data_IF_077794442955
#
_entry.id   IF_077794442955
#
_cell.length_a   1.000
_cell.length_b   1.000
_cell.length_c   1.000
_cell.angle_alpha   90.00
_cell.angle_beta   90.00
_cell.angle_gamma   90.00
#
_symmetry.space_group_name_H-M   'P 1'
#
loop_
_entity.id
_entity.type
_entity.pdbx_description
1 polymer ?
#
# COMPACT_ATOMS: atom_id res chain seq x y z
N UNK A 1 35.62 4.93 69.54
CA UNK A 1 36.15 5.16 68.55
C UNK A 1 35.41 5.64 67.02
N UNK A 2 35.96 6.91 66.73
CA UNK A 2 35.03 8.19 66.33
C UNK A 2 34.54 7.79 64.87
N UNK A 3 32.85 7.86 64.81
CA UNK A 3 32.32 8.67 63.62
C UNK A 3 33.24 9.52 62.79
N UNK A 4 33.20 8.74 61.35
CA UNK A 4 33.25 9.44 60.65
C UNK A 4 32.14 9.16 59.30
N UNK A 5 31.68 9.91 58.36
CA UNK A 5 30.64 10.06 57.62
C UNK A 5 29.54 9.62 56.58
N UNK A 6 28.51 9.82 58.43
CA UNK A 6 27.36 9.98 56.90
C UNK A 6 27.28 10.98 56.33
N UNK A 7 27.56 11.76 55.88
CA UNK A 7 27.04 12.94 54.90
C UNK A 7 26.24 12.80 54.31
N UNK A 8 24.92 12.84 54.88
CA UNK A 8 23.71 12.97 53.97
C UNK A 8 22.76 13.83 52.79
N UNK A 9 22.94 12.83 51.78
CA UNK A 9 22.35 13.75 50.33
C UNK A 9 21.02 14.04 50.47
N UNK A 10 20.92 14.82 51.78
CA UNK A 10 19.35 15.18 52.13
C UNK A 10 19.03 16.87 51.71
N UNK A 11 18.34 17.26 50.48
CA UNK A 11 18.24 18.45 50.01
C UNK A 11 19.25 19.79 49.41
N UNK A 12 19.37 18.72 47.93
CA UNK A 12 19.51 19.86 46.93
C UNK A 12 18.35 19.53 46.04
N UNK A 13 17.45 20.57 46.26
CA UNK A 13 16.02 20.72 45.75
C UNK A 13 16.68 20.60 44.31
N UNK A 14 15.42 19.49 43.56
CA UNK A 14 15.73 19.67 41.95
C UNK A 14 15.89 20.90 41.30
N UNK A 15 14.92 21.94 41.99
CA UNK A 15 14.78 23.30 41.20
C UNK A 15 16.40 24.03 41.13
N UNK A 16 17.46 23.80 42.13
CA UNK A 16 18.67 24.13 42.23
C UNK A 16 19.51 23.42 40.95
N UNK A 17 19.21 22.77 40.75
CA UNK A 17 19.97 21.41 40.15
C UNK A 17 19.67 22.20 38.28
N UNK A 18 18.27 22.39 38.02
CA UNK A 18 17.84 22.73 36.39
C UNK A 18 18.37 24.32 36.51
N UNK A 19 18.63 24.81 37.71
CA UNK A 19 19.12 26.12 37.35
C UNK A 19 20.44 26.19 37.21
N UNK A 20 20.88 24.99 38.06
CA UNK A 20 22.95 25.18 37.54
C UNK A 20 23.32 24.76 36.09
N UNK A 21 21.77 23.86 35.61
CA UNK A 21 21.72 23.22 34.15
C UNK A 21 22.07 24.31 33.14
N UNK A 22 21.04 25.42 33.56
CA UNK A 22 20.92 26.20 32.23
C UNK A 22 21.73 26.96 32.32
N UNK A 23 22.36 27.22 33.36
CA UNK A 23 23.79 28.31 33.78
C UNK A 23 25.20 27.94 33.13
N UNK A 24 25.24 26.84 33.10
CA UNK A 24 26.04 25.71 32.35
C UNK A 24 25.86 25.82 30.32
N UNK A 25 24.77 25.47 30.08
CA UNK A 25 24.23 25.64 29.04
C UNK A 25 24.72 26.79 28.33
N UNK A 26 24.48 28.00 28.90
CA UNK A 26 23.71 29.50 28.28
C UNK A 26 25.64 30.09 28.35
N UNK A 27 26.43 29.23 29.63
CA UNK A 27 27.83 30.05 29.17
C UNK A 27 28.30 29.44 27.81
N UNK A 28 28.54 28.18 27.72
CA UNK A 28 28.69 27.15 26.81
C UNK A 28 28.27 27.86 25.32
N UNK A 29 27.22 27.70 25.02
CA UNK A 29 26.58 28.80 24.28
C UNK A 29 27.07 30.25 23.91
N UNK A 30 27.14 31.03 24.66
CA UNK A 30 27.87 32.43 24.95
C UNK A 30 29.12 32.27 23.93
N UNK A 31 30.28 31.13 24.91
CA UNK A 31 31.85 31.23 24.37
C UNK A 31 31.58 30.47 22.72
N UNK A 32 30.60 29.57 22.26
CA UNK A 32 30.69 29.43 21.37
C UNK A 32 30.50 30.45 19.99
N UNK A 33 29.28 31.14 20.43
CA UNK A 33 28.60 32.35 19.56
C UNK A 33 30.14 33.56 19.45
N UNK A 34 30.65 33.56 20.55
CA UNK A 34 32.07 34.77 20.40
C UNK A 34 32.99 34.25 20.11
N UNK A 35 33.24 32.98 19.66
CA UNK A 35 34.00 32.52 18.77
C UNK A 35 33.76 32.06 17.16
N UNK A 36 32.17 31.93 17.11
CA UNK A 36 31.75 31.62 15.35
C UNK A 36 31.98 33.40 15.23
N UNK A 37 31.65 34.43 16.07
CA UNK A 37 31.65 36.05 15.43
C UNK A 37 33.22 35.97 15.37
N UNK A 38 34.09 35.96 15.76
CA UNK A 38 35.54 36.01 15.46
C UNK A 38 36.44 35.22 14.48
N UNK A 39 35.83 34.30 14.03
CA UNK A 39 36.06 33.64 12.73
C UNK A 39 34.91 34.24 11.58
N UNK A 40 33.95 34.97 11.83
CA UNK A 40 32.96 35.51 11.14
C UNK A 40 33.74 37.07 10.51
N UNK A 41 34.07 37.96 11.57
CA UNK A 41 34.76 39.00 11.55
C UNK A 41 34.88 39.81 10.25
N UNK A 42 36.41 38.64 9.80
CA UNK A 42 36.81 39.47 8.37
C UNK A 42 36.25 39.10 7.31
N UNK A 43 34.73 38.43 7.52
CA UNK A 43 33.64 38.00 6.32
C UNK A 43 32.98 39.15 6.57
N UNK A 44 32.15 39.84 7.26
CA UNK A 44 31.32 41.05 7.76
C UNK A 44 32.20 42.01 7.14
N UNK A 45 33.64 42.07 7.47
CA UNK A 45 34.43 43.32 6.92
C UNK A 45 34.67 43.67 5.58
N UNK A 46 34.78 42.59 4.63
CA UNK A 46 34.27 42.68 3.39
C UNK A 46 32.47 42.64 2.82
N UNK A 47 31.89 42.53 3.29
CA UNK A 47 30.73 42.32 3.26
C UNK A 47 30.38 43.61 2.62
N UNK A 48 30.71 44.44 4.57
CA UNK A 48 30.21 46.22 3.98
C UNK A 48 31.25 47.05 3.13
N UNK A 49 32.41 46.33 2.30
CA UNK A 49 32.94 46.87 1.33
C UNK A 49 31.91 47.05 0.40
N UNK A 50 31.60 45.53 -0.12
CA UNK A 50 31.52 45.42 -1.50
C UNK A 50 30.38 43.96 -1.94
N UNK A 51 28.97 44.93 -1.48
CA UNK A 51 28.11 43.91 -1.21
C UNK A 51 27.79 42.74 -2.32
N UNK A 52 28.28 43.14 -3.72
CA UNK A 52 28.08 42.79 -5.25
C UNK A 52 28.91 41.36 -5.13
N UNK A 53 30.25 41.49 -4.55
CA UNK A 53 31.16 40.38 -4.76
C UNK A 53 30.64 39.53 -3.69
N UNK A 54 30.20 40.01 -2.58
CA UNK A 54 29.74 38.75 -1.35
C UNK A 54 28.29 38.31 -2.07
N UNK A 55 27.19 38.41 -2.86
CA UNK A 55 26.18 37.86 -3.76
C UNK A 55 26.73 37.12 -4.25
N UNK A 56 28.39 37.18 -5.41
CA UNK A 56 28.81 36.14 -5.98
C UNK A 56 29.38 35.03 -5.23
N UNK A 57 29.88 35.35 -4.61
CA UNK A 57 30.53 34.53 -3.27
C UNK A 57 29.66 33.30 -2.75
N UNK A 58 27.99 34.18 -2.27
CA UNK A 58 27.47 33.38 -1.51
C UNK A 58 26.35 32.81 -2.34
N UNK A 59 26.32 33.05 -3.83
CA UNK A 59 24.83 32.58 -4.47
C UNK A 59 25.24 31.03 -4.90
N UNK A 60 27.06 30.03 -4.91
CA UNK A 60 26.85 29.27 -5.10
C UNK A 60 26.73 28.19 -4.04
N UNK A 61 27.21 28.70 -2.79
CA UNK A 61 26.51 28.01 -1.40
C UNK A 61 24.57 28.03 -1.40
N UNK A 62 23.99 29.08 -2.21
CA UNK A 62 22.81 28.70 -1.18
C UNK A 62 22.29 27.75 -2.47
N UNK A 63 22.68 28.08 -3.61
CA UNK A 63 22.30 26.88 -4.86
C UNK A 63 22.53 25.94 -4.22
N UNK A 64 23.56 25.16 -3.06
CA UNK A 64 24.45 24.37 -2.87
C UNK A 64 23.41 23.47 -2.24
N UNK A 65 23.21 24.34 -1.09
CA UNK A 65 21.90 24.24 -0.21
C UNK A 65 20.64 23.86 -0.43
N UNK A 66 20.26 24.90 -0.75
CA UNK A 66 18.50 24.51 -1.23
C UNK A 66 18.70 23.26 -2.79
N UNK A 67 19.60 23.20 -3.69
CA UNK A 67 19.36 21.85 -4.24
C UNK A 67 19.73 20.66 -3.36
N UNK A 68 20.93 20.81 -1.95
CA UNK A 68 20.43 19.86 -1.15
C UNK A 68 19.29 19.09 -0.58
N UNK A 69 18.59 20.39 -0.19
CA UNK A 69 17.00 20.24 0.54
C UNK A 69 16.27 19.70 -0.41
N UNK A 70 16.12 20.27 -1.45
CA UNK A 70 15.26 19.52 -3.00
C UNK A 70 15.63 18.23 -3.34
N UNK A 71 17.10 17.82 -2.81
CA UNK A 71 17.40 16.84 -3.38
C UNK A 71 17.15 15.37 -2.33
N UNK A 72 17.05 15.78 -1.06
CA UNK A 72 16.42 15.01 0.37
C UNK A 72 14.91 14.97 0.42
N UNK A 73 14.30 16.29 0.02
CA UNK A 73 12.95 16.01 -0.33
C UNK A 73 12.28 14.89 -1.34
N UNK A 74 13.19 15.51 -2.43
CA UNK A 74 12.26 14.10 -3.70
C UNK A 74 12.99 12.86 -3.06
N UNK A 75 14.09 12.65 -2.57
CA UNK A 75 14.34 11.10 -2.11
C UNK A 75 13.73 10.61 -1.25
N UNK A 76 13.33 11.45 0.04
CA UNK A 76 12.61 11.19 0.74
C UNK A 76 11.02 10.43 0.26
N UNK A 77 10.43 10.84 -0.77
CA UNK A 77 9.09 10.43 -1.27
C UNK A 77 9.45 9.55 -1.76
N UNK A 78 10.57 9.94 -2.96
CA UNK A 78 10.76 8.20 -3.64
C UNK A 78 10.91 7.33 -2.81
N UNK A 79 11.32 6.96 -1.83
CA UNK A 79 11.57 6.14 -0.64
C UNK A 79 10.02 5.83 -0.09
N UNK A 80 9.05 6.42 0.41
CA UNK A 80 8.15 6.57 0.64
C UNK A 80 6.91 5.89 0.00
N UNK A 81 6.66 6.09 -1.20
CA UNK A 81 6.15 5.58 -2.44
C UNK A 81 6.86 4.35 -2.50
N UNK A 82 8.18 3.72 -2.39
CA UNK A 82 8.25 2.70 -3.05
C UNK A 82 8.09 1.48 -1.36
N UNK A 83 7.91 2.41 -0.57
CA UNK A 83 7.52 1.59 0.91
C UNK A 83 5.94 1.15 0.50
N UNK A 84 4.99 2.45 0.13
CA UNK A 84 4.14 1.61 -0.37
C UNK A 84 3.83 1.17 -1.05
N UNK A 85 4.22 1.17 -2.00
CA UNK A 85 3.78 -0.06 -3.05
C UNK A 85 4.29 -0.98 -2.59
N UNK A 86 5.80 -1.51 -2.18
CA UNK A 86 6.05 -2.97 -1.68
C UNK A 86 4.78 -3.56 -0.15
N UNK A 87 4.03 -2.60 0.56
CA UNK A 87 3.26 -3.04 1.36
C UNK A 87 1.91 -3.28 0.45
N UNK A 88 1.56 -2.50 -0.24
CA UNK A 88 0.04 -2.59 -1.01
C UNK A 88 0.59 -4.24 -1.95
N UNK A 89 1.78 -4.65 -2.30
CA UNK A 89 1.90 -6.04 -2.70
C UNK A 89 1.94 -7.05 -2.04
N UNK A 90 2.06 -6.60 -0.72
CA UNK A 90 2.22 -7.92 0.48
C UNK A 90 0.73 -7.82 0.64
N UNK A 91 0.28 -6.83 0.25
CA UNK A 91 -1.45 -6.69 1.22
C UNK A 91 -2.10 -7.59 -0.33
N UNK A 92 -1.87 -7.54 -1.50
CA UNK A 92 -2.46 -8.17 -2.26
C UNK A 92 -2.17 -9.77 -2.72
N UNK A 93 -1.01 -10.29 -2.23
CA UNK A 93 -1.00 -11.89 -1.67
C UNK A 93 -2.52 -12.14 -0.72
N UNK A 94 -2.39 -13.35 -1.34
CA UNK A 94 -3.69 -14.25 -0.50
C UNK A 94 -2.86 -14.53 0.67
N UNK A 95 -4.37 -14.19 2.18
CA UNK A 95 -4.04 -14.08 3.62
C UNK A 95 -3.63 -16.10 4.18
N UNK A 96 -2.26 -15.78 4.53
CA UNK A 96 -1.64 -16.94 5.46
C UNK A 96 -1.75 -16.69 6.69
N UNK A 97 -1.62 -17.84 7.23
CA UNK A 97 -1.19 -17.87 8.92
C UNK A 97 0.34 -17.31 8.73
N UNK A 98 0.93 -17.54 7.93
CA UNK A 98 2.60 -17.31 7.78
C UNK A 98 2.63 -15.92 7.44
N UNK A 99 2.37 -15.20 6.87
CA UNK A 99 2.05 -13.61 6.38
C UNK A 99 1.25 -12.37 7.37
N UNK A 100 0.95 -13.17 8.19
CA UNK A 100 0.45 -12.36 9.06
C UNK A 100 0.79 -11.12 9.53
N UNK A 101 1.98 -11.38 9.87
CA UNK A 101 2.80 -10.21 10.97
C UNK A 101 2.96 -9.00 9.63
N UNK A 102 3.56 -9.38 8.30
CA UNK A 102 3.72 -9.10 6.83
C UNK A 102 3.02 -7.86 6.59
N UNK A 103 1.70 -8.45 7.20
CA UNK A 103 0.38 -7.90 6.74
C UNK A 103 0.24 -6.75 7.54
N UNK A 104 0.51 -7.02 8.89
CA UNK A 104 0.05 -6.28 9.67
C UNK A 104 1.47 -4.82 9.42
N UNK A 105 2.58 -5.09 9.16
CA UNK A 105 4.00 -4.46 9.03
C UNK A 105 2.92 -3.64 8.01
N UNK A 106 2.68 -4.21 6.53
CA UNK A 106 2.51 -3.46 5.42
C UNK A 106 1.59 -2.38 5.73
N UNK A 107 0.09 -2.47 6.85
CA UNK A 107 -0.54 -1.87 7.29
C UNK A 107 -0.41 -0.89 8.02
N UNK A 108 0.96 -0.68 8.85
CA UNK A 108 1.99 0.17 9.53
C UNK A 108 2.07 1.14 8.44
N UNK A 109 2.69 0.29 7.46
CA UNK A 109 3.54 1.53 6.67
C UNK A 109 2.78 2.31 6.01
N UNK A 110 1.17 2.00 5.72
CA UNK A 110 0.60 2.54 5.18
C UNK A 110 -0.05 3.47 6.01
N UNK A 111 -0.15 3.51 6.84
CA UNK A 111 -0.61 4.20 7.98
C UNK A 111 0.17 5.64 8.41
N UNK A 112 1.59 4.98 7.95
CA UNK A 112 2.41 5.89 8.30
C UNK A 112 2.64 7.11 7.32
N UNK A 113 2.43 6.68 6.10
CA UNK A 113 2.96 7.52 4.99
C UNK A 113 1.37 7.64 4.67
N UNK A 114 0.65 7.24 4.75
CA UNK A 114 -1.52 8.21 4.46
C UNK A 114 -1.54 9.37 5.19
N UNK A 115 -2.57 9.98 4.56
CA UNK A 115 -2.84 11.30 5.15
C UNK A 115 -3.95 11.42 6.00
N UNK A 116 -4.92 9.79 6.05
CA UNK A 116 -6.34 9.61 6.47
C UNK A 116 -5.58 7.97 6.78
N UNK A 117 -5.66 7.67 8.43
CA UNK A 117 -5.86 5.98 8.74
C UNK A 117 -6.55 5.32 8.66
N UNK A 118 -6.19 4.12 7.80
CA UNK A 118 -7.03 2.92 7.96
C UNK A 118 -7.89 2.42 9.26
N UNK A 119 -9.11 2.94 9.52
CA UNK A 119 -9.82 2.16 10.84
C UNK A 119 -9.93 0.83 10.73
N UNK A 120 -9.57 0.50 12.12
CA UNK A 120 -9.86 -0.92 13.29
C UNK A 120 -10.61 -1.72 12.63
N UNK A 121 -11.55 -1.59 11.97
CA UNK A 121 -12.15 -2.53 11.63
C UNK A 121 -11.75 -2.75 9.75
N UNK A 122 -11.55 -1.61 9.46
CA UNK A 122 -10.64 -2.21 7.96
C UNK A 122 -9.49 -2.60 7.82
N UNK A 123 -8.81 -2.32 8.66
CA UNK A 123 -7.56 -3.21 9.25
C UNK A 123 -7.79 -4.39 9.38
N UNK A 124 -8.77 -4.86 10.07
CA UNK A 124 -8.76 -6.64 10.42
C UNK A 124 -9.40 -6.88 9.19
N UNK A 125 -10.12 -6.55 8.39
CA UNK A 125 -10.58 -6.71 6.50
C UNK A 125 -9.39 -7.20 6.14
N UNK A 126 -8.55 -5.98 6.09
CA UNK A 126 -6.96 -6.76 5.32
C UNK A 126 -6.28 -7.40 5.85
N UNK A 127 -6.02 -7.57 6.85
CA UNK A 127 -5.08 -8.71 7.77
C UNK A 127 -6.08 -9.64 7.15
N UNK A 128 -7.17 -10.23 7.08
CA UNK A 128 -7.98 -11.73 6.74
C UNK A 128 -8.24 -11.82 5.97
N UNK A 129 -8.25 -11.09 4.49
CA UNK A 129 -9.27 -11.09 3.68
C UNK A 129 -8.02 -10.40 1.87
N UNK A 130 -7.07 -9.55 2.65
CA UNK A 130 -6.42 -8.72 1.57
C UNK A 130 -7.13 -7.47 0.78
N UNK A 131 -6.47 -6.97 0.19
CA UNK A 131 -7.03 -5.48 -0.76
C UNK A 131 -8.51 -6.32 -1.89
N UNK A 132 -7.77 -7.38 -2.71
CA UNK A 132 -9.01 -7.77 -3.05
C UNK A 132 -10.28 -8.07 -2.49
N UNK A 133 -11.70 -7.65 -2.81
CA UNK A 133 -12.77 -8.52 -2.42
C UNK A 133 -12.83 -9.89 -2.86
N UNK A 134 -11.83 -10.79 -2.03
CA UNK A 134 -12.16 -12.13 -2.35
C UNK A 134 -13.51 -12.52 -2.31
N UNK A 135 -14.09 -13.10 -3.21
CA UNK A 135 -15.24 -13.34 -3.13
C UNK A 135 -15.39 -14.51 -1.84
N UNK A 136 -16.37 -13.97 -0.41
CA UNK A 136 -16.24 -14.83 0.34
C UNK A 136 -16.87 -15.78 0.70
N UNK A 137 -16.75 -17.12 -0.03
CA UNK A 137 -17.33 -17.90 -0.39
C UNK A 137 -18.13 -18.69 0.96
N UNK A 138 -17.62 -18.84 2.21
CA UNK A 138 -17.86 -19.08 3.49
C UNK A 138 -19.35 -18.29 3.94
N UNK A 139 -19.84 -16.96 3.07
CA UNK A 139 -20.62 -16.79 3.34
C UNK A 139 -21.84 -17.02 2.23
N UNK A 140 -21.68 -17.04 0.81
CA UNK A 140 -21.93 -17.58 0.16
C UNK A 140 -22.57 -19.50 0.40
N UNK A 141 -22.20 -20.05 0.67
CA UNK A 141 -22.23 -21.13 1.45
C UNK A 141 -23.74 -21.34 2.41
N UNK A 142 -23.57 -20.28 3.36
CA UNK A 142 -24.74 -19.52 4.16
C UNK A 142 -26.03 -19.39 3.35
N UNK A 143 -25.72 -18.79 1.96
CA UNK A 143 -26.75 -18.25 1.77
C UNK A 143 -28.03 -19.21 0.89
N UNK A 144 -29.04 -19.19 0.79
CA UNK A 144 -29.78 -20.08 0.56
C UNK A 144 -29.91 -19.97 -1.09
N UNK A 145 -29.97 -21.11 -2.05
CA UNK A 145 -30.03 -20.93 -3.33
C UNK A 145 -30.03 -20.13 -3.95
N UNK A 146 -31.54 -19.64 -3.96
CA UNK A 146 -31.99 -18.04 -4.76
C UNK A 146 -30.93 -16.95 -4.51
N UNK A 147 -30.78 -16.49 -2.95
CA UNK A 147 -29.93 -15.63 -2.81
C UNK A 147 -28.01 -15.74 -3.51
N UNK A 148 -27.77 -17.44 -3.35
CA UNK A 148 -26.48 -17.47 -4.29
C UNK A 148 -26.54 -17.23 -5.43
N UNK A 149 -27.35 -17.70 -5.85
CA UNK A 149 -27.44 -17.50 -7.70
C UNK A 149 -27.85 -16.01 -8.06
N UNK A 150 -28.45 -15.54 -7.06
CA UNK A 150 -28.12 -13.68 -7.71
C UNK A 150 -27.13 -13.08 -7.37
N UNK A 151 -26.04 -13.58 -6.63
CA UNK A 151 -24.71 -13.33 -6.11
C UNK A 151 -24.11 -13.69 -7.19
N UNK A 152 -23.90 -15.21 -7.42
CA UNK A 152 -23.05 -15.56 -8.50
C UNK A 152 -23.12 -14.82 -9.93
N UNK A 153 -24.55 -14.36 -9.59
CA UNK A 153 -24.99 -13.78 -11.63
C UNK A 153 -23.91 -12.44 -11.14
N UNK A 154 -24.34 -11.94 -9.67
CA UNK A 154 -24.22 -10.13 -9.79
C UNK A 154 -22.82 -10.28 -10.01
N UNK A 155 -21.90 -10.77 -9.51
CA UNK A 155 -20.29 -11.21 -9.71
C UNK A 155 -19.90 -11.74 -11.03
N UNK A 156 -20.89 -12.71 -11.80
CA UNK A 156 -20.22 -12.65 -13.12
C UNK A 156 -20.21 -11.39 -14.21
N UNK A 157 -21.85 -10.86 -14.16
CA UNK A 157 -22.03 -9.64 -14.69
C UNK A 157 -20.65 -8.56 -14.35
N UNK A 158 -20.62 -8.35 -13.12
CA UNK A 158 -19.64 -7.55 -13.06
C UNK A 158 -18.25 -7.89 -13.59
N UNK A 159 -17.52 -9.32 -13.81
CA UNK A 159 -16.21 -9.76 -14.67
C UNK A 159 -16.63 -8.90 -16.21
N UNK A 160 -18.02 -9.52 -16.88
CA UNK A 160 -18.18 -9.51 -18.08
C UNK A 160 -17.96 -8.15 -18.39
N UNK A 161 -18.04 -7.17 -17.37
CA UNK A 161 -18.52 -5.37 -17.68
C UNK A 161 -17.08 -5.25 -18.19
N UNK A 162 -16.08 -5.40 -16.82
CA UNK A 162 -14.36 -5.81 -16.57
C UNK A 162 -13.89 -5.74 -18.11
N UNK A 163 -14.08 -7.38 -18.61
CA UNK A 163 -14.30 -7.35 -20.20
C UNK A 163 -14.50 -6.92 -20.99
N UNK A 164 -15.56 -6.14 -21.16
CA UNK A 164 -16.79 -5.26 -22.03
C UNK A 164 -17.26 -6.58 -22.82
N UNK A 165 -17.77 -7.76 -22.24
CA UNK A 165 -17.81 -8.69 -22.82
C UNK A 165 -19.48 -8.98 -22.88
N UNK A 166 -20.14 -9.24 -23.48
CA UNK A 166 -21.85 -9.49 -24.12
C UNK A 166 -22.21 -10.80 -23.35
N UNK A 167 -23.10 -11.34 -22.87
CA UNK A 167 -23.57 -11.76 -21.85
C UNK A 167 -23.63 -13.43 -23.25
N UNK A 168 -24.39 -13.21 -23.91
CA UNK A 168 -24.54 -13.74 -25.30
C UNK A 168 -22.74 -14.24 -26.31
N UNK A 169 -22.16 -13.50 -25.61
CA UNK A 169 -20.69 -13.70 -26.51
C UNK A 169 -19.85 -14.63 -25.59
N UNK A 170 -20.17 -14.15 -23.90
CA UNK A 170 -19.70 -15.29 -23.04
C UNK A 170 -20.33 -16.78 -23.11
N UNK A 171 -22.11 -17.17 -23.27
CA UNK A 171 -22.24 -18.12 -23.45
C UNK A 171 -21.91 -18.55 -24.67
N UNK A 172 -21.48 -18.00 -25.85
CA UNK A 172 -20.93 -18.74 -26.88
C UNK A 172 -19.30 -19.56 -26.64
N UNK A 173 -18.65 -18.91 -25.66
CA UNK A 173 -17.65 -19.02 -25.58
C UNK A 173 -17.64 -19.68 -24.68
N UNK A 174 -18.69 -20.45 -23.28
CA UNK A 174 -18.65 -21.38 -22.63
C UNK A 174 -19.29 -22.58 -23.88
N UNK A 175 -20.15 -22.65 -24.57
CA UNK A 175 -20.33 -23.64 -25.68
C UNK A 175 -19.32 -23.89 -26.73
N UNK A 176 -18.67 -23.10 -27.26
CA UNK A 176 -17.11 -23.16 -28.11
C UNK A 176 -16.66 -24.30 -27.29
N UNK A 177 -16.73 -23.98 -25.65
CA UNK A 177 -15.59 -24.51 -25.13
C UNK A 177 -15.97 -26.05 -24.07
N UNK A 178 -17.39 -26.54 -24.79
CA UNK A 178 -17.87 -27.83 -24.53
C UNK A 178 -19.14 -27.86 -22.98
N UNK A 179 -19.66 -26.57 -22.50
CA UNK A 179 -19.59 -26.45 -21.41
C UNK A 179 -21.02 -26.11 -21.12
N UNK A 180 -21.40 -25.47 -21.96
CA UNK A 180 -23.18 -24.40 -22.53
C UNK A 180 -23.74 -25.33 -23.31
N UNK A 181 -24.97 -26.06 -23.37
CA UNK A 181 -25.41 -26.28 -24.60
C UNK A 181 -27.59 -25.34 -25.28
N UNK A 182 -27.24 -24.63 -24.41
CA UNK A 182 -28.90 -24.06 -24.24
C UNK A 182 -28.77 -23.08 -25.23
N UNK A 183 -29.45 -21.67 -25.05
CA UNK A 183 -29.99 -20.55 -26.02
C UNK A 183 -28.48 -19.69 -25.43
N UNK A 184 -27.90 -19.59 -26.96
CA UNK A 184 -26.81 -18.96 -26.86
C UNK A 184 -26.86 -17.23 -26.82
N UNK A 185 -28.13 -16.70 -27.54
CA UNK A 185 -28.56 -15.19 -27.71
C UNK A 185 -28.68 -14.36 -26.88
N UNK A 186 -29.26 -15.33 -26.01
CA UNK A 186 -30.01 -14.59 -24.58
C UNK A 186 -29.24 -13.72 -23.71
N UNK A 187 -29.11 -12.68 -23.60
CA UNK A 187 -28.60 -12.16 -22.57
C UNK A 187 -28.67 -11.95 -20.97
N UNK A 188 -29.38 -13.02 -20.54
CA UNK A 188 -29.82 -13.50 -19.44
C UNK A 188 -29.15 -14.60 -18.69
N UNK A 189 -28.33 -14.12 -17.89
CA UNK A 189 -27.21 -15.05 -16.64
C UNK A 189 -28.29 -15.71 -15.99
N UNK A 190 -28.35 -17.04 -15.80
CA UNK A 190 -29.55 -17.86 -15.60
C UNK A 190 -28.63 -19.04 -14.61
N UNK A 191 -29.16 -20.08 -14.34
CA UNK A 191 -29.04 -21.12 -13.45
C UNK A 191 -28.12 -22.40 -14.48
N UNK A 192 -28.38 -22.07 -15.70
CA UNK A 192 -27.48 -22.93 -16.23
C UNK A 192 -25.97 -21.98 -16.91
N UNK A 193 -26.32 -21.14 -16.96
CA UNK A 193 -24.67 -20.64 -16.88
C UNK A 193 -23.62 -20.12 -16.03
N UNK A 194 -24.91 -20.15 -14.74
CA UNK A 194 -23.70 -20.78 -13.83
C UNK A 194 -23.32 -22.10 -13.27
N UNK A 195 -24.31 -23.28 -14.15
CA UNK A 195 -23.67 -24.47 -13.84
C UNK A 195 -23.07 -25.07 -15.19
N UNK A 196 -22.68 -24.14 -15.89
CA UNK A 196 -21.65 -24.44 -16.90
C UNK A 196 -20.24 -23.86 -16.64
N UNK A 197 -20.50 -22.61 -15.84
CA UNK A 197 -19.46 -22.20 -15.29
C UNK A 197 -18.60 -22.97 -14.13
N UNK A 198 -19.40 -23.56 -13.25
CA UNK A 198 -19.06 -24.79 -12.49
C UNK A 198 -18.65 -25.87 -12.87
N UNK A 199 -18.71 -26.15 -14.39
CA UNK A 199 -18.10 -27.37 -15.23
C UNK A 199 -16.85 -27.19 -15.30
N UNK A 200 -16.88 -25.98 -16.29
CA UNK A 200 -15.37 -25.23 -16.37
C UNK A 200 -14.74 -24.92 -14.99
N UNK A 201 -14.96 -24.84 -13.82
CA UNK A 201 -14.10 -25.03 -12.89
C UNK A 201 -13.40 -26.09 -12.33
N UNK A 202 -14.69 -26.79 -12.31
CA UNK A 202 -13.96 -28.24 -12.03
C UNK A 202 -13.12 -29.07 -13.01
N UNK A 203 -12.81 -28.50 -14.19
CA UNK A 203 -12.42 -29.36 -15.51
C UNK A 203 -10.56 -28.20 -15.03
N UNK A 204 -11.08 -26.97 -14.34
CA UNK A 204 -9.60 -26.43 -14.49
C UNK A 204 -8.62 -26.09 -13.02
N UNK A 205 -9.78 -26.28 -12.13
CA UNK A 205 -8.86 -26.00 -10.89
C UNK A 205 -9.13 -27.17 -10.29
N UNK A 206 -7.46 -27.14 -9.61
CA UNK A 206 -7.47 -28.80 -8.93
C UNK A 206 -8.02 -28.63 -7.26
N UNK A 207 -8.14 -27.73 -6.83
CA UNK A 207 -8.84 -27.53 -5.69
C UNK A 207 -10.99 -27.51 -5.62
N UNK A 208 -11.37 -28.84 -5.29
CA UNK A 208 -12.55 -28.05 -5.02
C UNK A 208 -13.75 -26.99 -4.40
N UNK A 209 -12.27 -26.60 -3.49
CA UNK A 209 -13.19 -25.54 -2.53
C UNK A 209 -12.73 -24.13 -3.48
N UNK A 210 -12.41 -24.08 -4.78
CA UNK A 210 -12.36 -22.66 -5.81
C UNK A 210 -13.48 -22.85 -6.59
N UNK A 211 -14.27 -24.23 -6.89
CA UNK A 211 -15.79 -24.10 -7.44
C UNK A 211 -16.60 -23.38 -6.73
N UNK A 212 -17.00 -22.47 -7.39
CA UNK A 212 -18.08 -21.23 -6.81
C UNK A 212 -18.90 -20.81 -7.23
N UNK A 213 -18.84 -21.07 -8.65
CA UNK A 213 -19.63 -20.88 -10.20
C UNK A 213 -19.63 -19.63 -10.48
N UNK A 214 -18.62 -18.93 -9.75
CA UNK A 214 -18.30 -17.17 -10.53
C UNK A 214 -17.36 -17.57 -11.71
N UNK A 215 -17.44 -17.00 -12.75
CA UNK A 215 -16.77 -16.78 -13.52
C UNK A 215 -15.59 -15.30 -13.21
N UNK A 216 -14.54 -15.63 -12.58
CA UNK A 216 -13.80 -14.15 -12.19
C UNK A 216 -12.54 -14.65 -13.06
N UNK A 217 -11.39 -14.14 -13.27
CA UNK A 217 -10.27 -13.68 -14.08
C UNK A 217 -9.33 -15.27 -13.96
N UNK A 218 -9.51 -16.45 -13.64
CA UNK A 218 -8.90 -18.00 -13.67
C UNK A 218 -9.78 -18.35 -14.75
N UNK A 219 -11.23 -18.52 -14.63
CA UNK A 219 -12.21 -19.02 -15.90
C UNK A 219 -11.92 -18.02 -17.06
N UNK A 220 -11.90 -16.79 -16.83
CA UNK A 220 -11.64 -16.49 -18.05
C UNK A 220 -10.51 -16.45 -18.97
N UNK A 221 -9.15 -16.65 -18.22
CA UNK A 221 -7.79 -16.41 -18.50
C UNK A 221 -7.99 -18.50 -19.09
N UNK A 222 -8.81 -19.16 -18.39
CA UNK A 222 -8.98 -20.58 -19.09
C UNK A 222 -9.76 -20.69 -20.70
N UNK A 223 -10.87 -19.78 -20.85
CA UNK A 223 -11.40 -19.58 -21.93
C UNK A 223 -10.59 -19.11 -23.00
N UNK A 224 -9.71 -17.85 -22.55
CA UNK A 224 -8.58 -17.58 -23.27
C UNK A 224 -7.75 -18.56 -24.14
N UNK A 225 -7.39 -19.51 -23.53
CA UNK A 225 -6.34 -20.71 -23.64
C UNK A 225 -6.79 -21.56 -24.47
N UNK A 226 -8.18 -21.65 -24.17
CA UNK A 226 -8.94 -22.69 -25.39
C UNK A 226 -8.85 -21.69 -27.15
N UNK A 227 -8.52 -20.38 -26.94
CA UNK A 227 -8.58 -20.20 -28.02
C UNK A 227 -9.97 -19.17 -28.61
N UNK A 228 -11.36 -19.38 -27.33
CA UNK A 228 -12.46 -18.99 -27.29
C UNK A 228 -12.38 -17.30 -27.04
N UNK A 229 -11.96 -16.97 -26.57
CA UNK A 229 -12.14 -15.66 -26.45
C UNK A 229 -10.54 -14.57 -27.18
N UNK A 230 -10.78 -13.62 -27.84
CA UNK A 230 -9.61 -12.76 -28.73
C UNK A 230 -8.85 -12.45 -27.46
N UNK A 231 -7.13 -12.87 -27.98
CA UNK A 231 -6.17 -11.84 -27.12
C UNK A 231 -6.45 -10.20 -26.48
N UNK A 232 -7.80 -9.45 -27.50
CA UNK A 232 -8.40 -8.13 -27.34
C UNK A 232 -8.69 -7.88 -26.37
N UNK A 233 -8.81 -8.24 -24.93
CA UNK A 233 -9.25 -8.02 -23.79
C UNK A 233 -8.06 -7.69 -22.67
N UNK A 234 -7.13 -8.12 -22.86
CA UNK A 234 -6.02 -7.53 -22.29
C UNK A 234 -4.84 -6.16 -22.09
N UNK A 235 -5.35 -5.75 -23.33
CA UNK A 235 -4.25 -4.45 -24.31
C UNK A 235 -5.01 -3.17 -23.60
N UNK A 236 -6.07 -3.38 -22.62
CA UNK A 236 -6.80 -1.58 -22.30
C UNK A 236 -6.36 -1.88 -20.41
N UNK A 237 -5.74 -3.32 -19.81
CA UNK A 237 -5.55 -2.96 -18.83
C UNK A 237 -3.95 -3.61 -18.44
N UNK A 238 -2.73 -2.73 -18.12
CA UNK A 238 -1.63 -2.70 -17.91
C UNK A 238 -1.98 -3.14 -16.01
N UNK A 239 -2.03 -4.37 -16.11
CA UNK A 239 -1.79 -5.36 -15.47
C UNK A 239 -0.55 -6.39 -15.52
N UNK A 240 0.73 -5.98 -14.99
CA UNK A 240 1.60 -6.67 -15.35
C UNK A 240 1.63 -8.21 -14.79
N UNK A 241 0.88 -9.29 -15.30
CA UNK A 241 1.08 -10.50 -15.58
C UNK A 241 2.79 -11.01 -15.42
N UNK A 242 3.20 -11.30 -14.35
CA UNK A 242 4.37 -11.38 -14.21
C UNK A 242 4.19 -13.04 -14.47
N UNK A 243 5.14 -13.77 -15.65
CA UNK A 243 5.57 -15.08 -15.93
C UNK A 243 6.46 -14.89 -14.50
#
# INVERSE_FOLDING_TARGET
MSNLNQITSSEISEDNLEEYKKDKLTKNLAKQLTNLQNIFKPLITLVQKDPSKLIALLMPFVIAIVGHLYTSAIKEKEIQTKYIEIATDILKEEPSKYNQNMREWSLNIINHYAPITINKQTRSEFINRGIYRSYNKERLQKLSKSQRLKEQIGYTKGWLKRYNLKVSDFKKALSKAGYFKKDINSEILDQDVIDAVILLQESTLSNPDDIDGICGEICFHKLEQIGVLKEQFYLNYNFPLKH
#
